data_IF_183780884802
#
_entry.id   IF_183780884802
#
_cell.length_a   1.000
_cell.length_b   1.000
_cell.length_c   1.000
_cell.angle_alpha   90.00
_cell.angle_beta   90.00
_cell.angle_gamma   90.00
#
_symmetry.space_group_name_H-M   'P 1'
#
loop_
_entity.id
_entity.type
_entity.pdbx_description
1 polymer ?
#
# COMPACT_ATOMS: atom_id res chain seq x y z
N UNK A 1 -12.14 16.08 -6.11
CA UNK A 1 -11.81 15.76 -4.66
C UNK A 1 -12.81 17.09 -3.84
N UNK A 2 -12.84 16.81 -2.96
CA UNK A 2 -13.15 17.99 -2.09
C UNK A 2 -12.46 18.59 -1.56
N UNK A 3 -12.13 19.93 -1.67
CA UNK A 3 -11.16 20.94 -1.32
C UNK A 3 -10.24 20.65 -0.01
N UNK A 4 -10.65 20.20 1.33
CA UNK A 4 -10.39 20.05 2.17
C UNK A 4 -8.90 18.80 1.93
N UNK A 5 -9.70 17.27 1.44
CA UNK A 5 -8.51 16.79 0.76
C UNK A 5 -7.36 17.09 -0.07
N UNK A 6 -7.37 17.67 -0.91
CA UNK A 6 -6.28 18.43 -1.87
C UNK A 6 -5.75 19.21 -0.40
N UNK A 7 -5.96 19.93 0.33
CA UNK A 7 -5.30 20.65 1.24
C UNK A 7 -4.52 19.49 2.01
N UNK A 8 -4.82 18.42 2.53
CA UNK A 8 -4.25 17.34 3.65
C UNK A 8 -3.41 16.63 2.38
N UNK A 9 -3.60 16.07 1.37
CA UNK A 9 -2.55 15.99 0.58
C UNK A 9 -1.23 16.73 0.21
N UNK A 10 -1.78 17.90 -0.45
CA UNK A 10 -0.43 19.25 -0.06
C UNK A 10 0.44 19.15 1.18
N UNK A 11 -0.37 19.06 2.57
CA UNK A 11 0.41 18.91 3.34
C UNK A 11 1.12 17.85 3.85
N UNK A 12 0.60 16.58 2.98
CA UNK A 12 1.69 15.19 3.54
C UNK A 12 2.66 15.01 2.68
N UNK A 13 2.34 16.02 1.29
CA UNK A 13 3.78 15.38 -0.21
C UNK A 13 5.19 15.59 1.02
N UNK A 14 5.64 16.47 1.40
CA UNK A 14 7.07 16.47 2.19
C UNK A 14 7.44 15.14 2.79
N UNK A 15 6.40 13.92 3.56
CA UNK A 15 6.12 12.92 4.04
C UNK A 15 6.11 11.63 3.34
N UNK A 16 5.40 11.89 1.85
CA UNK A 16 4.77 10.38 1.33
C UNK A 16 5.93 10.07 0.36
N UNK A 17 5.82 8.57 0.06
CA UNK A 17 6.63 8.01 -1.00
C UNK A 17 8.42 7.82 -0.23
N UNK A 18 8.78 7.90 0.73
CA UNK A 18 9.63 7.70 1.62
C UNK A 18 10.28 6.35 1.80
N UNK A 19 9.49 5.48 1.06
CA UNK A 19 10.80 3.87 1.30
C UNK A 19 10.33 3.02 -0.04
N UNK A 20 11.35 4.16 -0.91
CA UNK A 20 11.54 3.57 -2.46
C UNK A 20 10.18 3.12 -2.53
N UNK A 21 9.39 3.62 -2.87
CA UNK A 21 7.69 3.34 -3.24
C UNK A 21 7.02 4.07 -3.65
N UNK A 22 7.74 5.65 -4.51
CA UNK A 22 7.28 6.38 -5.56
C UNK A 22 6.17 6.33 -6.58
N UNK A 23 5.00 6.74 -5.64
CA UNK A 23 3.77 6.77 -6.71
C UNK A 23 2.72 5.66 -5.32
N UNK A 24 2.88 5.31 -4.34
CA UNK A 24 2.61 4.74 -3.06
C UNK A 24 1.16 4.97 -3.12
N UNK A 25 1.32 6.65 -2.57
CA UNK A 25 0.25 7.69 -1.96
C UNK A 25 -0.30 7.85 -2.63
N UNK A 26 -0.62 7.81 -4.04
CA UNK A 26 -1.01 8.50 -5.24
C UNK A 26 -2.03 7.13 -5.71
N UNK A 27 -1.73 5.54 -5.89
CA UNK A 27 -1.90 5.01 -6.37
C UNK A 27 -2.90 4.39 -5.12
N UNK A 28 -3.07 4.50 -3.51
CA UNK A 28 -3.18 3.70 -3.04
C UNK A 28 -4.26 5.20 -2.61
N UNK A 29 -4.57 6.15 -2.65
CA UNK A 29 -5.58 7.18 -2.56
C UNK A 29 -6.55 7.07 -4.06
N UNK A 30 -6.34 6.85 -4.87
CA UNK A 30 -7.10 6.13 -6.00
C UNK A 30 -8.13 4.90 -6.20
N UNK A 31 -7.30 4.01 -5.44
CA UNK A 31 -8.21 2.96 -5.16
C UNK A 31 -9.14 2.95 -3.65
N UNK A 32 -8.39 3.50 -2.49
CA UNK A 32 -9.61 4.42 -1.39
C UNK A 32 -11.06 4.99 -2.10
N UNK A 33 -10.26 6.16 -3.30
CA UNK A 33 -12.13 6.52 -4.15
C UNK A 33 -12.56 5.35 -4.15
N UNK A 34 -12.39 4.33 -5.21
CA UNK A 34 -12.91 3.62 -5.94
C UNK A 34 -13.85 2.90 -5.02
N UNK A 35 -13.03 2.26 -3.68
CA UNK A 35 -13.45 1.69 -2.52
C UNK A 35 -14.28 2.36 -1.85
N UNK A 36 -14.33 4.03 -1.38
CA UNK A 36 -15.25 4.86 -0.90
C UNK A 36 -16.80 4.63 -1.80
N UNK A 37 -16.48 4.87 -3.06
CA UNK A 37 -17.75 4.90 -3.67
C UNK A 37 -18.40 3.51 -3.90
N UNK A 38 -17.67 2.90 -4.33
CA UNK A 38 -18.48 1.09 -4.65
C UNK A 38 -18.95 0.72 -3.16
N UNK A 39 -18.10 0.38 -1.52
CA UNK A 39 -18.36 0.00 -0.85
C UNK A 39 -19.28 1.04 0.27
N UNK A 40 -19.58 2.22 -0.41
CA UNK A 40 -20.40 3.61 0.42
C UNK A 40 -19.36 3.92 1.82
N UNK A 41 -18.39 3.74 1.88
CA UNK A 41 -17.15 3.99 2.55
C UNK A 41 -17.24 5.82 3.63
N UNK A 42 -17.17 5.84 4.47
CA UNK A 42 -17.16 6.99 4.58
C UNK A 42 -15.93 8.27 4.44
N UNK A 43 -16.07 8.92 3.29
CA UNK A 43 -14.97 9.39 2.51
C UNK A 43 -14.26 10.65 3.68
N UNK A 44 -14.65 10.73 4.61
CA UNK A 44 -14.68 11.93 5.78
C UNK A 44 -13.61 11.34 6.79
N UNK A 45 -13.60 9.91 6.84
CA UNK A 45 -12.37 9.40 7.31
C UNK A 45 -11.31 8.55 6.61
N UNK A 46 -11.99 7.53 4.93
CA UNK A 46 -11.00 6.94 4.64
C UNK A 46 -9.67 7.50 3.96
N UNK A 47 -10.42 8.90 3.43
CA UNK A 47 -9.20 9.53 2.30
C UNK A 47 -8.26 10.16 3.14
N UNK A 48 -8.70 11.51 4.21
CA UNK A 48 -7.88 11.49 5.09
C UNK A 48 -6.52 10.87 5.54
N UNK A 49 -7.11 9.29 6.59
CA UNK A 49 -6.69 8.17 6.53
C UNK A 49 -5.60 7.88 5.75
N UNK A 50 -5.82 7.29 4.67
CA UNK A 50 -5.09 6.66 3.33
C UNK A 50 -4.55 8.18 3.23
N UNK A 51 -4.26 8.91 2.76
CA UNK A 51 -3.34 10.03 2.55
C UNK A 51 -2.08 10.19 3.67
N UNK A 52 -2.52 10.29 5.03
CA UNK A 52 -1.64 10.54 6.12
C UNK A 52 -1.03 8.70 6.85
N UNK A 53 -1.35 7.75 6.08
CA UNK A 53 -1.04 6.34 7.00
C UNK A 53 0.24 5.86 6.80
N UNK A 54 1.18 6.26 5.98
CA UNK A 54 2.44 5.70 5.83
C UNK A 54 3.36 7.40 5.60
N UNK A 55 2.93 8.31 6.18
CA UNK A 55 3.57 9.54 6.49
C UNK A 55 4.98 9.29 7.28
N UNK A 56 4.59 8.47 8.31
CA UNK A 56 6.02 8.11 9.23
C UNK A 56 6.89 7.58 8.94
N UNK A 57 7.19 6.84 7.00
CA UNK A 57 8.38 5.99 7.06
C UNK A 57 9.01 7.53 6.25
N UNK A 58 8.85 8.78 6.28
CA UNK A 58 9.53 10.06 6.65
C UNK A 58 10.41 10.22 7.43
N UNK A 59 9.96 9.39 9.07
CA UNK A 59 11.08 9.81 10.33
C UNK A 59 11.89 8.75 10.23
N UNK A 60 11.75 7.76 9.54
CA UNK A 60 13.10 6.70 9.30
C UNK A 60 14.06 6.86 8.68
N UNK A 61 15.17 6.44 8.61
CA UNK A 61 16.55 6.47 7.37
C UNK A 61 15.97 4.95 6.32
N UNK A 62 16.70 4.95 5.90
CA UNK A 62 17.06 4.11 4.78
C UNK A 62 17.68 2.63 5.44
N UNK A 63 18.00 2.61 6.02
CA UNK A 63 18.59 1.56 7.02
C UNK A 63 17.98 0.45 7.93
N UNK A 64 16.62 1.83 8.80
CA UNK A 64 15.93 1.43 9.05
C UNK A 64 14.61 1.00 8.61
N UNK A 65 13.90 1.50 7.92
CA UNK A 65 13.10 0.43 6.95
C UNK A 65 13.58 -0.81 6.41
N UNK A 66 14.89 -0.35 5.66
CA UNK A 66 14.80 -1.66 5.08
C UNK A 66 15.04 -3.18 5.69
N UNK A 67 14.74 -3.15 6.91
CA UNK A 67 14.45 -4.23 7.72
C UNK A 67 13.16 -5.08 7.46
N UNK A 68 12.01 -4.39 7.04
CA UNK A 68 10.58 -5.26 6.39
C UNK A 68 11.01 -5.76 5.43
N UNK A 69 12.19 -5.14 4.48
CA UNK A 69 12.12 -6.19 3.09
C UNK A 69 13.47 -6.70 3.11
N UNK A 70 14.15 -7.30 4.75
CA UNK A 70 15.31 -8.19 4.70
C UNK A 70 14.81 -9.46 5.08
N UNK A 71 15.26 -10.60 4.17
CA UNK A 71 15.30 -11.94 4.53
C UNK A 71 15.66 -12.24 5.25
N UNK A 72 16.77 -11.81 6.07
CA UNK A 72 17.33 -12.09 7.48
C UNK A 72 16.99 -11.66 8.74
N UNK A 73 15.75 -10.39 8.35
CA UNK A 73 15.27 -10.01 9.62
C UNK A 73 14.25 -10.85 10.70
N UNK A 74 13.92 -11.19 11.65
CA UNK A 74 12.92 -11.80 12.08
C UNK A 74 11.62 -11.20 12.12
N UNK A 75 10.20 -11.59 12.66
CA UNK A 75 9.28 -11.18 12.79
C UNK A 75 9.17 -9.93 13.54
N UNK A 76 9.94 -9.56 14.76
CA UNK A 76 10.15 -8.42 15.89
C UNK A 76 10.76 -7.71 15.46
N UNK A 77 12.15 -7.76 14.89
CA UNK A 77 12.83 -7.09 14.06
C UNK A 77 11.81 -5.88 13.39
N UNK A 78 11.02 -6.51 12.08
CA UNK A 78 9.72 -6.19 11.39
C UNK A 78 8.44 -5.12 11.69
N UNK A 79 7.99 -5.91 13.24
CA UNK A 79 6.85 -5.39 13.92
C UNK A 79 7.94 -4.28 14.56
N UNK A 80 9.00 -3.85 15.09
CA UNK A 80 9.75 -2.73 15.79
C UNK A 80 9.63 -2.06 14.98
N UNK A 81 10.41 -1.81 13.77
CA UNK A 81 10.06 -1.04 12.60
C UNK A 81 9.08 -0.46 12.09
N UNK A 82 8.02 -1.23 11.87
CA UNK A 82 6.48 -1.08 11.78
C UNK A 82 5.95 -0.03 12.93
N UNK A 83 5.91 -0.63 14.38
CA UNK A 83 5.13 0.22 15.32
C UNK A 83 5.97 1.89 15.36
N UNK A 84 7.20 1.51 14.84
CA UNK A 84 7.26 3.05 14.72
C UNK A 84 7.31 3.91 13.78
N UNK A 85 6.87 3.48 12.34
CA UNK A 85 6.27 4.10 11.37
C UNK A 85 5.21 4.21 11.82
N UNK A 86 4.19 3.54 12.40
CA UNK A 86 2.67 4.09 12.67
C UNK A 86 2.82 5.14 13.52
N UNK A 87 3.32 4.86 14.67
CA UNK A 87 3.68 6.03 16.02
C UNK A 87 3.72 7.37 14.96
N UNK A 88 4.86 7.68 14.35
CA UNK A 88 5.33 8.51 13.68
C UNK A 88 4.28 9.31 12.34
N UNK A 89 3.48 8.07 11.81
CA UNK A 89 2.66 8.11 10.92
C UNK A 89 1.28 9.20 11.76
N UNK A 90 0.95 8.98 13.29
CA UNK A 90 -0.06 8.94 13.88
C UNK A 90 0.57 11.06 14.04
N UNK A 91 1.34 11.03 14.55
CA UNK A 91 2.35 12.25 15.41
C UNK A 91 2.33 13.38 13.52
N UNK A 92 2.53 12.81 12.84
CA UNK A 92 2.20 13.76 11.38
C UNK A 92 0.83 13.82 11.25
N UNK A 93 0.07 12.89 11.61
CA UNK A 93 -1.79 13.04 10.88
C UNK A 93 -2.07 13.48 11.93
N UNK A 94 -2.05 13.89 13.22
CA UNK A 94 -2.82 14.57 14.18
C UNK A 94 -2.39 16.06 13.90
N UNK A 95 -1.04 16.56 13.58
CA UNK A 95 -0.38 17.83 13.52
C UNK A 95 -1.09 18.23 12.04
N UNK A 96 -1.54 17.29 11.24
CA UNK A 96 -1.98 18.28 9.59
C UNK A 96 -3.55 18.20 10.11
N UNK A 97 -4.39 17.36 10.45
CA UNK A 97 -5.25 17.30 11.10
C UNK A 97 -5.69 18.59 11.60
N UNK A 98 -5.12 18.78 12.48
CA UNK A 98 -5.41 20.15 13.41
C UNK A 98 -5.11 21.34 12.84
N UNK A 99 -3.94 21.45 11.98
CA UNK A 99 -3.68 22.82 11.29
C UNK A 99 -4.64 23.36 10.65
N UNK A 100 -6.22 21.66 10.15
CA UNK A 100 -7.17 21.69 8.72
C UNK A 100 -8.45 22.08 9.68
N UNK A 101 -7.89 22.06 10.63
CA UNK A 101 -9.62 22.25 12.13
C UNK A 101 -10.32 21.36 11.64
N UNK A 102 -9.94 19.99 11.38
CA UNK A 102 -10.68 18.94 10.61
C UNK A 102 -11.47 18.24 12.30
N UNK A 103 -12.71 18.15 12.01
CA UNK A 103 -13.65 17.63 13.12
C UNK A 103 -13.20 16.14 13.90
N UNK A 104 -13.44 16.54 15.59
CA UNK A 104 -12.78 15.96 16.65
C UNK A 104 -12.98 14.47 16.28
N UNK A 105 -13.78 14.19 15.88
CA UNK A 105 -14.89 12.80 15.86
C UNK A 105 -14.25 12.24 15.12
N UNK A 106 -14.12 12.46 13.81
CA UNK A 106 -13.09 11.81 12.62
C UNK A 106 -11.57 11.51 12.60
N UNK A 107 -11.18 12.80 13.32
CA UNK A 107 -9.91 12.79 13.66
C UNK A 107 -9.68 11.56 14.79
N UNK A 108 -10.51 11.38 15.54
CA UNK A 108 -9.97 9.83 16.46
C UNK A 108 -10.15 8.82 15.99
N UNK A 109 -11.10 8.19 14.74
CA UNK A 109 -11.02 7.39 14.14
C UNK A 109 -10.03 7.35 12.71
N UNK A 110 -9.13 8.41 12.22
CA UNK A 110 -8.47 8.67 11.37
C UNK A 110 -7.26 8.25 12.11
N UNK A 111 -6.84 8.56 13.52
CA UNK A 111 -6.03 8.32 14.03
C UNK A 111 -5.81 6.67 14.57
N UNK A 112 -6.97 6.50 14.81
CA UNK A 112 -6.95 5.29 15.19
C UNK A 112 -6.98 4.55 14.11
N UNK A 113 -7.15 4.43 12.90
CA UNK A 113 -6.94 3.60 11.67
C UNK A 113 -5.16 3.83 11.10
N UNK A 114 -4.92 4.82 11.69
CA UNK A 114 -3.67 5.15 11.12
C UNK A 114 -2.30 4.53 12.17
N UNK A 115 -2.84 4.19 13.31
CA UNK A 115 -1.88 3.54 14.72
C UNK A 115 -1.69 2.45 14.73
N UNK A 116 -2.55 1.07 13.96
CA UNK A 116 -2.68 -0.10 13.95
C UNK A 116 -2.58 -0.43 12.38
N UNK A 117 -2.67 0.30 11.28
CA UNK A 117 -3.04 -0.13 9.59
C UNK A 117 -1.79 -1.64 9.61
N UNK A 118 -0.78 -1.46 9.51
CA UNK A 118 0.10 -2.42 9.19
C UNK A 118 0.13 -3.13 10.42
N UNK A 119 -0.05 -3.57 11.07
CA UNK A 119 0.28 -4.51 12.64
C UNK A 119 -1.18 -4.96 13.19
N UNK A 120 -2.53 -4.66 12.87
CA UNK A 120 -3.43 -5.31 13.91
C UNK A 120 -3.87 -6.55 12.65
N UNK A 121 -4.34 -7.32 13.74
CA UNK A 121 -5.12 -8.36 13.49
C UNK A 121 -6.75 -8.50 13.38
N UNK A 122 -6.66 -8.63 12.04
CA UNK A 122 -8.66 -8.34 11.81
C UNK A 122 -8.72 -6.96 11.33
N UNK A 123 -10.02 -6.84 11.45
CA UNK A 123 -10.46 -5.44 11.07
C UNK A 123 -11.66 -4.97 12.18
N UNK A 124 -11.16 -3.65 12.43
CA UNK A 124 -12.08 -2.91 13.61
C UNK A 124 -13.68 -2.38 13.20
N UNK A 125 -13.59 -1.50 11.76
CA UNK A 125 -14.69 -1.12 11.13
C UNK A 125 -14.64 -1.15 9.91
N UNK A 126 -15.95 -0.83 9.02
CA UNK A 126 -15.72 -0.73 7.59
C UNK A 126 -14.55 0.03 6.76
N UNK A 127 -14.70 1.23 7.66
CA UNK A 127 -13.81 2.26 7.33
C UNK A 127 -12.27 1.89 7.59
N UNK A 128 -11.84 1.41 8.48
CA UNK A 128 -10.77 0.61 8.73
C UNK A 128 -10.14 -0.10 7.72
N UNK A 129 -11.28 -1.14 7.70
CA UNK A 129 -10.83 -2.49 6.59
C UNK A 129 -10.53 -1.84 5.02
N UNK A 130 -11.33 -1.09 4.13
CA UNK A 130 -11.58 -0.21 3.25
C UNK A 130 -9.92 0.51 2.82
N UNK A 131 -9.44 1.14 4.24
CA UNK A 131 -8.54 2.30 4.06
C UNK A 131 -7.00 0.70 3.90
N UNK A 132 -7.27 -0.21 5.21
CA UNK A 132 -5.85 -1.23 4.75
C UNK A 132 -6.07 -1.78 3.57
N UNK A 133 -7.46 -1.95 2.70
CA UNK A 133 -7.70 -2.48 1.40
C UNK A 133 -7.00 -1.83 0.61
N UNK A 134 -7.37 -0.34 0.65
CA UNK A 134 -6.81 0.24 -0.63
C UNK A 134 -5.24 0.40 -0.49
N UNK A 135 -4.44 0.16 1.02
CA UNK A 135 -3.41 -0.08 0.91
C UNK A 135 -2.54 -1.18 0.67
N UNK A 136 -3.14 -2.80 0.44
CA UNK A 136 -3.05 -3.65 -0.09
C UNK A 136 -2.99 -3.95 -1.51
N UNK A 137 -3.88 -3.04 -2.26
CA UNK A 137 -4.14 -2.99 -3.51
C UNK A 137 -3.21 -2.67 -3.99
N UNK A 138 -2.38 -1.69 -3.64
CA UNK A 138 -1.16 -1.29 -4.35
C UNK A 138 -0.04 -2.13 -4.84
N UNK A 139 0.30 -3.20 -3.62
CA UNK A 139 0.66 -4.32 -4.56
C UNK A 139 0.06 -5.19 -5.96
N UNK A 140 -1.02 -5.41 -5.74
CA UNK A 140 -1.91 -5.66 -7.25
C UNK A 140 -1.26 -4.63 -8.49
N UNK A 141 -1.43 -3.64 -8.67
CA UNK A 141 -1.17 -2.39 -9.47
C UNK A 141 0.56 -2.02 -10.52
N UNK A 142 0.37 -1.79 -11.53
CA UNK A 142 1.44 -1.90 -12.08
C UNK A 142 2.51 -1.29 -11.57
N UNK A 143 2.39 -0.22 -11.02
CA UNK A 143 3.71 0.27 -10.35
C UNK A 143 4.45 -0.53 -8.74
N UNK A 144 3.37 -1.11 -7.95
CA UNK A 144 3.33 -1.91 -6.78
C UNK A 144 4.42 -2.96 -7.13
N UNK A 145 3.97 -4.04 -8.14
CA UNK A 145 4.06 -5.02 -9.07
C UNK A 145 5.56 -4.68 -9.84
N UNK A 146 5.84 -4.13 -10.10
CA UNK A 146 7.33 -3.54 -10.85
C UNK A 146 8.57 -3.34 -9.53
N UNK A 147 8.03 -2.17 -8.74
CA UNK A 147 8.51 -2.06 -8.01
C UNK A 147 8.90 -3.52 -6.58
N UNK A 148 8.31 -4.29 -6.51
CA UNK A 148 8.45 -5.91 -5.86
C UNK A 148 9.67 -6.46 -6.82
N UNK A 149 9.31 -6.39 -8.22
CA UNK A 149 9.93 -7.35 -9.11
C UNK A 149 11.49 -6.31 -8.99
N UNK A 150 11.17 -5.53 -8.75
CA UNK A 150 13.08 -4.44 -8.93
C UNK A 150 13.76 -4.62 -7.64
N UNK A 151 12.73 -4.69 -6.66
CA UNK A 151 13.42 -4.86 -5.37
C UNK A 151 13.90 -5.66 -5.03
N UNK A 152 13.12 -7.10 -5.17
CA UNK A 152 13.43 -8.52 -5.07
C UNK A 152 14.21 -9.44 -5.67
N UNK A 153 14.52 -8.69 -7.04
CA UNK A 153 14.74 -8.98 -8.25
C UNK A 153 14.26 -10.59 -8.61
N UNK A 154 12.55 -10.36 -7.92
CA UNK A 154 11.96 -12.03 -8.57
C UNK A 154 11.64 -11.96 -10.16
N UNK A 155 11.10 -13.17 -10.55
CA UNK A 155 10.95 -13.40 -11.82
C UNK A 155 9.16 -12.99 -11.86
N UNK A 156 8.74 -12.12 -12.85
CA UNK A 156 7.46 -11.61 -12.21
C UNK A 156 6.27 -12.67 -12.32
N UNK A 157 6.64 -13.80 -13.09
CA UNK A 157 5.89 -15.50 -12.80
C UNK A 157 5.51 -15.52 -11.63
N UNK A 158 6.60 -15.72 -11.02
CA UNK A 158 6.71 -15.78 -9.65
C UNK A 158 6.24 -15.20 -8.50
N UNK A 159 6.47 -13.78 -8.91
CA UNK A 159 5.49 -12.78 -8.13
C UNK A 159 4.01 -12.55 -8.29
N UNK A 160 3.57 -13.18 -9.47
CA UNK A 160 2.26 -13.14 -9.26
C UNK A 160 1.61 -14.23 -9.22
N UNK A 161 1.99 -15.71 -9.13
CA UNK A 161 1.53 -16.31 -8.11
C UNK A 161 1.64 -16.65 -6.78
N UNK A 162 2.47 -15.64 -6.29
CA UNK A 162 2.57 -15.57 -4.99
C UNK A 162 1.73 -14.49 -4.32
N UNK A 163 1.72 -13.31 -5.16
CA UNK A 163 0.64 -12.42 -4.43
C UNK A 163 -0.44 -12.96 -4.74
N UNK A 164 -1.02 -14.13 -6.13
CA UNK A 164 -1.79 -14.61 -5.59
C UNK A 164 -2.93 -15.18 -5.10
N UNK A 165 -2.05 -15.96 -4.31
CA UNK A 165 -2.29 -16.71 -3.45
C UNK A 165 -2.60 -15.99 -2.21
N UNK A 166 -2.11 -14.33 -2.10
CA UNK A 166 -2.87 -14.04 -0.84
C UNK A 166 -4.42 -13.10 -0.76
N UNK A 167 -4.48 -13.20 -2.31
CA UNK A 167 -6.18 -12.93 -2.52
C UNK A 167 -7.31 -13.38 -1.48
N UNK A 168 -6.99 -14.75 -1.57
CA UNK A 168 -7.98 -15.73 -0.54
C UNK A 168 -7.92 -16.10 0.76
N UNK A 169 -6.68 -15.45 1.49
CA UNK A 169 -6.32 -15.49 2.26
C UNK A 169 -7.40 -15.22 3.71
N UNK A 170 -7.78 -15.42 4.44
CA UNK A 170 -8.94 -15.17 5.49
C UNK A 170 -8.26 -13.72 5.90
N UNK A 171 -8.90 -13.41 6.69
CA UNK A 171 -8.63 -11.73 6.95
C UNK A 171 -7.58 -11.09 5.70
N UNK A 172 -7.50 -10.92 4.23
CA UNK A 172 -6.30 -10.42 3.73
C UNK A 172 -7.26 -9.19 3.48
N UNK A 173 -8.29 -9.39 2.86
CA UNK A 173 -9.07 -8.00 2.38
C UNK A 173 -10.29 -8.03 3.67
N UNK A 174 -11.10 -6.82 3.35
CA UNK A 174 -11.85 -6.72 4.27
C UNK A 174 -13.35 -7.19 3.75
N UNK A 175 -12.97 -6.86 2.12
CA UNK A 175 -14.33 -6.95 1.30
C UNK A 175 -14.43 -7.58 -0.14
N UNK A 176 -15.35 -8.54 -0.71
CA UNK A 176 -15.28 -9.34 -2.21
C UNK A 176 -14.57 -7.92 -3.27
N UNK A 177 -15.01 -6.32 -3.17
CA UNK A 177 -14.49 -5.76 -3.69
C UNK A 177 -13.25 -5.31 -3.91
N UNK A 178 -12.54 -5.59 -3.18
CA UNK A 178 -11.25 -5.71 -3.15
C UNK A 178 -10.43 -6.80 -3.67
N UNK A 179 -10.95 -8.20 -3.21
CA UNK A 179 -11.39 -9.16 -4.08
C UNK A 179 -10.60 -8.82 -5.45
N UNK A 180 -12.10 -8.51 -6.19
CA UNK A 180 -12.18 -8.28 -7.34
C UNK A 180 -11.20 -7.07 -7.79
N UNK A 181 -11.13 -5.88 -7.55
CA UNK A 181 -10.25 -5.43 -7.73
C UNK A 181 -8.89 -5.71 -8.11
N UNK A 182 -8.33 -6.83 -6.90
CA UNK A 182 -6.75 -7.38 -6.68
C UNK A 182 -6.51 -8.24 -8.05
N UNK A 183 -7.61 -8.84 -8.34
CA UNK A 183 -7.76 -9.83 -9.56
C UNK A 183 -7.77 -9.38 -10.88
N UNK A 184 -8.51 -8.19 -10.99
CA UNK A 184 -8.60 -7.98 -12.36
C UNK A 184 -7.45 -6.85 -12.39
N UNK A 185 -6.26 -6.33 -11.30
CA UNK A 185 -5.41 -5.64 -11.31
C UNK A 185 -4.33 -6.85 -11.54
N UNK A 186 -3.97 -7.98 -11.08
CA UNK A 186 -3.21 -9.42 -11.84
C UNK A 186 -3.51 -10.18 -13.09
N UNK A 187 -4.44 -10.04 -13.51
CA UNK A 187 -4.98 -10.22 -14.65
C UNK A 187 -4.12 -9.26 -15.86
N UNK A 188 -3.89 -8.12 -15.75
CA UNK A 188 -3.24 -6.89 -16.35
C UNK A 188 -2.12 -7.33 -16.49
N UNK A 189 -1.18 -7.42 -15.26
CA UNK A 189 0.08 -7.70 -15.00
C UNK A 189 0.25 -8.89 -16.08
N UNK A 190 -0.21 -10.57 -15.74
CA UNK A 190 -0.40 -10.94 -16.65
C UNK A 190 -0.05 -10.86 -17.95
N UNK A 191 -0.83 -10.38 -18.83
CA UNK A 191 -0.90 -9.60 -20.04
C UNK A 191 0.44 -8.72 -20.32
N UNK A 192 0.99 -8.36 -19.44
CA UNK A 192 1.98 -7.10 -19.93
C UNK A 192 3.20 -7.94 -20.03
N UNK A 193 3.46 -8.79 -18.50
CA UNK A 193 5.04 -9.15 -18.67
C UNK A 193 5.02 -10.50 -20.00
N UNK A 194 3.87 -11.24 -20.00
CA UNK A 194 3.61 -12.10 -21.40
C UNK A 194 4.03 -11.55 -22.37
N UNK A 195 3.24 -10.39 -22.73
CA UNK A 195 3.32 -9.47 -24.02
C UNK A 195 5.00 -9.07 -24.29
N UNK A 196 5.70 -8.44 -23.10
CA UNK A 196 7.11 -8.21 -23.37
C UNK A 196 7.75 -9.38 -23.79
N UNK A 197 7.80 -10.68 -23.10
CA UNK A 197 8.39 -11.54 -23.24
C UNK A 197 8.42 -12.55 -24.47
N UNK A 198 7.11 -11.83 -25.29
CA UNK A 198 7.18 -11.96 -27.27
C UNK A 198 7.69 -10.80 -27.62
N UNK A 199 7.65 -9.89 -27.54
CA UNK A 199 8.66 -8.77 -28.15
C UNK A 199 10.24 -8.54 -28.09
N UNK A 200 10.60 -9.36 -26.51
CA UNK A 200 12.24 -9.52 -26.26
C UNK A 200 12.36 -11.52 -26.04
N UNK A 201 12.43 -12.24 -27.03
CA UNK A 201 12.96 -13.32 -26.86
C UNK A 201 14.05 -13.20 -25.93
N UNK A 202 14.14 -13.05 -24.96
CA UNK A 202 15.78 -14.02 -24.44
C UNK A 202 16.38 -14.60 -25.74
N UNK A 203 17.44 -14.47 -25.96
CA UNK A 203 18.35 -15.20 -26.89
C UNK A 203 19.19 -16.58 -26.13
N UNK A 204 18.24 -17.38 -26.91
CA UNK A 204 18.43 -18.92 -26.81
C UNK A 204 19.52 -19.31 -27.49
N UNK A 205 20.75 -18.91 -26.50
CA UNK A 205 22.11 -19.25 -27.20
C UNK A 205 22.16 -21.04 -26.56
N UNK A 206 21.41 -21.93 -27.66
CA UNK A 206 21.62 -23.21 -27.97
C UNK A 206 23.07 -23.27 -28.78
N UNK A 207 24.27 -23.32 -28.57
CA UNK A 207 24.97 -23.79 -29.41
C UNK A 207 25.79 -24.95 -28.86
N UNK A 208 25.56 -26.20 -29.34
CA UNK A 208 26.02 -27.31 -29.34
C UNK A 208 28.01 -27.08 -29.61
N UNK A 209 28.34 -28.00 -28.74
CA UNK A 209 29.77 -28.35 -28.92
C UNK A 209 30.56 -29.68 -28.32
N UNK A 210 29.95 -30.84 -28.64
CA UNK A 210 31.19 -31.23 -29.69
C UNK A 210 31.72 -31.75 -29.21
#
# INVERSE_FOLDING_TARGET
>A
MKKIYTHIWEKALPYQDKRDDAGHAFITLEFAKQLVDLEQGKADVILPAIILHDTGWSQLSRAEWLVVFDTDSTPEQEMVVRLRHQEESVKIAQRVLQEMEYPSIQTVEILEIIAEHDTRQGFISKNEGLVRDADKLWRFSKTGFDADVERFKFDPHFLHDKIHNQIDRDGFFSCDTSRELATLELERRKREFTNAALTHPKDSTYAQAG
#
